data_IF_424741105241
#
_entry.id   IF_424741105241
#
_cell.length_a   1.000
_cell.length_b   1.000
_cell.length_c   1.000
_cell.angle_alpha   90.00
_cell.angle_beta   90.00
_cell.angle_gamma   90.00
#
_symmetry.space_group_name_H-M   'P 1'
#
loop_
_entity.id
_entity.type
_entity.pdbx_description
1 polymer ?
#
# COMPACT_ATOMS: atom_id res chain seq x y z
N UNK A 1 -28.46 26.29 -19.63
CA UNK A 1 -27.96 25.44 -18.52
C UNK A 1 -27.74 26.13 -16.96
N UNK A 2 -28.23 25.70 -16.06
CA UNK A 2 -28.09 26.31 -15.11
C UNK A 2 -27.58 25.68 -14.09
N UNK A 3 -26.33 26.33 -13.28
CA UNK A 3 -25.36 25.85 -11.99
C UNK A 3 -25.99 24.52 -11.28
N UNK A 4 -27.27 24.25 -11.22
CA UNK A 4 -27.78 23.56 -10.50
C UNK A 4 -28.09 21.92 -11.50
N UNK A 5 -28.12 21.94 -12.64
CA UNK A 5 -28.13 20.71 -13.25
C UNK A 5 -26.42 19.87 -13.42
N UNK A 6 -25.47 21.13 -12.40
CA UNK A 6 -24.08 19.93 -12.67
C UNK A 6 -23.99 19.84 -10.38
N UNK A 7 -24.98 20.18 -10.08
CA UNK A 7 -24.68 20.12 -8.67
C UNK A 7 -25.63 18.71 -8.09
N UNK A 8 -25.52 17.72 -7.34
CA UNK A 8 -25.51 16.50 -6.94
C UNK A 8 -26.60 16.84 -6.44
N UNK A 9 -27.68 15.83 -6.30
CA UNK A 9 -29.04 15.67 -5.41
C UNK A 9 -28.44 15.41 -4.23
N UNK A 10 -29.12 15.94 -3.33
CA UNK A 10 -29.62 15.70 -1.29
C UNK A 10 -29.04 14.32 -2.03
N UNK A 11 -29.85 13.34 -2.11
CA UNK A 11 -29.48 12.17 -2.19
C UNK A 11 -28.45 11.14 -2.40
N UNK A 12 -27.82 11.99 -3.16
CA UNK A 12 -26.01 11.66 -4.06
C UNK A 12 -25.17 12.25 -3.04
N UNK A 13 -25.38 13.46 -2.26
CA UNK A 13 -24.54 13.62 -1.36
C UNK A 13 -25.30 12.89 -0.02
N UNK A 14 -25.88 12.55 0.60
CA UNK A 14 -26.33 11.88 1.32
C UNK A 14 -25.28 10.80 1.11
N UNK A 15 -25.51 10.08 -0.36
CA UNK A 15 -25.03 8.83 -0.34
C UNK A 15 -23.47 8.82 -0.16
N UNK A 16 -22.62 9.72 -0.49
CA UNK A 16 -21.37 10.57 -0.93
C UNK A 16 -21.03 10.57 0.82
N UNK A 17 -21.80 10.59 1.85
CA UNK A 17 -21.73 11.51 3.90
C UNK A 17 -21.45 9.71 4.16
N UNK A 18 -22.57 8.75 3.75
CA UNK A 18 -22.37 7.48 4.13
C UNK A 18 -20.97 6.65 3.85
N UNK A 19 -20.73 6.97 2.20
CA UNK A 19 -19.80 5.87 2.06
C UNK A 19 -18.30 6.65 3.16
N UNK A 20 -18.37 7.64 3.52
CA UNK A 20 -17.15 8.79 4.06
C UNK A 20 -16.61 7.89 5.09
N UNK A 21 -18.27 8.12 6.07
CA UNK A 21 -18.65 7.47 7.33
C UNK A 21 -18.18 6.09 7.09
N UNK A 22 -18.59 5.00 6.40
CA UNK A 22 -17.85 3.59 6.29
C UNK A 22 -16.53 3.43 5.83
N UNK A 23 -15.92 4.62 5.74
CA UNK A 23 -14.54 4.08 4.83
C UNK A 23 -13.88 5.03 6.22
N UNK A 24 -14.19 5.53 7.04
CA UNK A 24 -13.20 6.39 8.17
C UNK A 24 -13.49 4.59 9.94
N UNK A 25 -14.64 4.40 9.27
CA UNK A 25 -15.08 3.24 10.33
C UNK A 25 -13.82 2.47 9.72
N UNK A 26 -13.92 1.83 8.61
CA UNK A 26 -12.51 0.76 8.28
C UNK A 26 -11.65 1.18 8.53
N UNK A 27 -11.15 2.57 8.32
CA UNK A 27 -9.66 3.34 7.99
C UNK A 27 -9.22 2.63 9.68
N UNK A 28 -9.59 3.01 10.68
CA UNK A 28 -9.03 2.80 11.74
C UNK A 28 -8.76 1.82 12.23
N UNK A 29 -9.50 0.54 11.79
CA UNK A 29 -9.25 -1.10 11.85
C UNK A 29 -7.96 -1.15 10.68
N UNK A 30 -8.20 -1.16 9.93
CA UNK A 30 -7.03 -1.43 8.89
C UNK A 30 -5.25 -0.77 8.87
N UNK A 31 -5.64 0.64 9.69
CA UNK A 31 -4.23 1.72 9.94
C UNK A 31 -3.90 0.64 11.30
N UNK A 32 -4.73 0.50 12.17
CA UNK A 32 -4.33 -0.34 13.27
C UNK A 32 -3.28 -1.75 12.79
N UNK A 33 -3.95 -2.60 12.04
CA UNK A 33 -3.26 -3.63 11.48
C UNK A 33 -2.53 -3.31 10.49
N UNK A 34 -2.04 -2.52 9.84
CA UNK A 34 -0.75 -1.76 9.13
C UNK A 34 0.16 -1.57 9.89
N UNK A 35 -0.11 -1.10 11.33
CA UNK A 35 1.00 -0.23 12.27
C UNK A 35 1.65 -1.66 13.10
N UNK A 36 0.54 -2.52 13.24
CA UNK A 36 1.75 -3.66 13.77
C UNK A 36 1.94 -4.85 12.78
N UNK A 37 1.61 -4.93 11.47
CA UNK A 37 2.38 -5.78 10.46
C UNK A 37 4.04 -5.28 9.84
N UNK A 38 4.03 -4.37 9.56
CA UNK A 38 5.64 -3.43 9.88
C UNK A 38 6.19 -3.86 10.33
N UNK A 39 6.29 -3.32 11.77
CA UNK A 39 7.03 -3.87 12.68
C UNK A 39 7.26 -5.37 12.84
N UNK A 40 6.27 -6.29 12.66
CA UNK A 40 6.33 -7.51 13.21
C UNK A 40 7.19 -7.93 11.91
N UNK A 41 6.70 -7.94 10.52
CA UNK A 41 7.01 -8.50 9.27
C UNK A 41 8.51 -8.14 9.07
N UNK A 42 9.25 -6.70 9.73
CA UNK A 42 10.58 -6.01 9.42
C UNK A 42 11.10 -6.74 10.71
N UNK A 43 11.11 -7.19 11.81
CA UNK A 43 11.64 -7.52 13.23
C UNK A 43 11.66 -8.73 12.68
N UNK A 44 10.59 -9.48 11.75
CA UNK A 44 11.47 -10.94 11.82
C UNK A 44 12.46 -11.25 11.49
N UNK A 45 12.55 -10.09 10.16
CA UNK A 45 13.49 -10.56 8.94
C UNK A 45 15.26 -10.24 10.03
N UNK A 46 14.84 -8.85 10.37
CA UNK A 46 16.61 -8.47 11.56
C UNK A 46 16.49 -9.65 12.34
N UNK A 47 15.61 -10.35 13.13
CA UNK A 47 15.32 -11.38 13.83
C UNK A 47 16.98 -12.58 13.02
N UNK A 48 15.93 -12.89 11.96
CA UNK A 48 16.49 -13.96 10.78
C UNK A 48 17.63 -14.05 10.72
N UNK A 49 18.08 -12.52 10.24
CA UNK A 49 19.41 -12.62 9.73
C UNK A 49 20.57 -12.61 11.08
N UNK A 50 19.87 -11.72 12.33
CA UNK A 50 20.85 -11.83 13.28
C UNK A 50 21.29 -13.10 13.56
N UNK A 51 20.40 -14.06 13.87
CA UNK A 51 20.41 -15.30 14.30
C UNK A 51 21.38 -16.37 12.97
N UNK A 52 21.37 -15.93 11.89
CA UNK A 52 21.78 -16.52 10.48
C UNK A 52 23.50 -16.16 11.01
N UNK A 53 23.43 -14.62 10.45
CA UNK A 53 24.82 -14.32 11.43
C UNK A 53 25.83 -14.69 11.86
N UNK A 54 25.24 -14.45 13.43
CA UNK A 54 25.35 -15.69 14.02
C UNK A 54 25.80 -16.75 14.53
N UNK A 55 25.14 -17.62 13.82
CA UNK A 55 25.52 -19.20 13.13
C UNK A 55 26.64 -19.30 12.32
N UNK A 56 26.75 -18.08 11.40
CA UNK A 56 28.06 -17.96 10.38
C UNK A 56 29.32 -17.77 11.54
N UNK A 57 29.15 -16.76 12.52
CA UNK A 57 30.30 -16.16 13.53
C UNK A 57 30.77 -17.43 14.25
N UNK A 58 29.90 -18.09 14.85
CA UNK A 58 29.76 -19.53 15.34
C UNK A 58 31.17 -20.51 14.35
N UNK A 59 31.07 -20.79 13.25
CA UNK A 59 31.83 -21.58 12.10
C UNK A 59 33.29 -20.80 11.97
N UNK A 60 32.95 -19.62 11.94
CA UNK A 60 34.29 -18.56 11.45
C UNK A 60 35.36 -18.65 12.08
N UNK A 61 36.47 -18.03 11.23
CA UNK A 61 37.51 -17.68 11.59
C UNK A 61 37.51 -16.44 12.54
N UNK A 62 38.07 -16.56 13.25
CA UNK A 62 38.23 -15.13 14.44
C UNK A 62 38.62 -13.87 13.67
N UNK A 63 39.46 -14.04 12.71
CA UNK A 63 39.74 -12.81 11.87
C UNK A 63 38.94 -12.31 10.58
N UNK A 64 37.75 -13.07 10.38
CA UNK A 64 36.69 -12.98 9.48
C UNK A 64 35.14 -13.05 9.97
N UNK A 65 35.07 -12.81 11.57
CA UNK A 65 33.45 -12.43 11.71
C UNK A 65 33.19 -11.23 11.44
N UNK A 66 31.64 -11.59 11.25
CA UNK A 66 30.89 -10.21 10.84
C UNK A 66 30.76 -10.02 9.89
N UNK A 67 31.71 -9.37 8.94
CA UNK A 67 32.23 -8.83 7.46
C UNK A 67 32.73 -9.62 6.78
N UNK A 68 32.66 -10.88 6.92
CA UNK A 68 33.21 -11.88 5.97
C UNK A 68 32.02 -12.36 4.36
N UNK A 69 32.25 -12.70 3.16
CA UNK A 69 31.67 -12.63 2.22
C UNK A 69 30.00 -12.78 2.15
N UNK A 70 30.56 -14.22 3.38
CA UNK A 70 28.70 -14.67 3.30
C UNK A 70 27.92 -14.11 4.26
N UNK A 71 28.07 -12.78 4.68
CA UNK A 71 27.51 -11.94 5.59
C UNK A 71 27.38 -10.80 5.16
N UNK A 72 28.05 -10.51 4.18
CA UNK A 72 27.91 -9.41 3.31
C UNK A 72 26.18 -9.71 2.53
N UNK A 73 26.24 -10.79 1.94
CA UNK A 73 25.44 -11.70 1.01
C UNK A 73 24.47 -11.56 1.56
N UNK A 74 24.17 -12.28 3.00
CA UNK A 74 23.36 -12.27 4.32
C UNK A 74 22.62 -10.84 4.66
N UNK A 75 23.43 -9.70 4.77
CA UNK A 75 22.65 -8.51 4.95
C UNK A 75 21.87 -8.12 3.69
N UNK A 76 22.50 -8.20 2.52
CA UNK A 76 22.12 -7.47 1.31
C UNK A 76 20.51 -8.25 1.18
N UNK A 77 20.63 -9.84 1.00
CA UNK A 77 19.76 -10.32 1.02
C UNK A 77 18.17 -10.32 1.59
N UNK A 78 18.80 -10.01 3.21
CA UNK A 78 18.36 -9.81 4.37
C UNK A 78 17.33 -8.41 3.80
N UNK A 79 18.11 -7.23 3.86
CA UNK A 79 17.80 -6.07 2.79
C UNK A 79 16.18 -6.22 1.86
N UNK A 80 16.74 -6.68 1.12
CA UNK A 80 16.34 -6.68 -0.33
C UNK A 80 14.59 -7.95 0.43
N UNK A 81 14.63 -9.06 0.66
CA UNK A 81 13.41 -9.33 1.69
C UNK A 81 12.72 -8.61 2.50
N UNK A 82 13.26 -7.46 3.37
CA UNK A 82 12.86 -6.52 4.05
C UNK A 82 11.84 -5.60 3.41
N UNK A 83 12.51 -5.36 2.41
CA UNK A 83 11.97 -4.21 0.98
C UNK A 83 10.61 -4.77 0.93
N UNK A 84 11.20 -5.52 0.33
CA UNK A 84 9.73 -6.50 -0.12
C UNK A 84 8.92 -7.10 0.58
N UNK A 85 8.51 -7.64 1.91
CA UNK A 85 7.79 -7.64 3.16
C UNK A 85 7.40 -6.35 3.70
N UNK A 86 8.29 -5.05 3.38
CA UNK A 86 7.14 -3.69 3.91
C UNK A 86 6.57 -3.44 2.48
N UNK A 87 6.74 -3.74 1.46
CA UNK A 87 5.64 -3.93 0.43
C UNK A 87 4.34 -4.48 0.37
N UNK A 88 4.84 -6.06 1.17
CA UNK A 88 3.50 -6.26 1.33
C UNK A 88 2.55 -6.02 2.29
N UNK A 89 3.69 -5.81 3.21
CA UNK A 89 2.82 -4.87 4.71
C UNK A 89 2.04 -3.63 4.59
N UNK A 90 2.05 -3.12 3.53
CA UNK A 90 1.19 -1.82 3.07
C UNK A 90 0.20 -2.65 2.40
N UNK A 91 0.09 -3.65 1.38
CA UNK A 91 -1.07 -3.77 0.54
C UNK A 91 -2.48 -3.83 1.18
N UNK A 92 -2.66 -4.02 2.59
CA UNK A 92 -4.22 -3.65 3.19
C UNK A 92 -4.40 -2.05 2.88
N UNK A 93 -3.52 -1.26 3.20
CA UNK A 93 -3.71 0.03 3.37
C UNK A 93 -4.20 0.60 1.97
N UNK A 94 -3.27 0.16 0.62
CA UNK A 94 -3.22 1.03 -0.64
C UNK A 94 -4.95 0.09 -1.46
N UNK A 95 -5.16 -0.98 -0.86
CA UNK A 95 -6.37 -1.59 -0.94
C UNK A 95 -7.72 -0.91 -0.59
N UNK A 96 -7.36 -0.92 0.49
CA UNK A 96 -8.93 0.26 0.90
C UNK A 96 -9.40 1.33 0.60
N UNK A 97 -8.24 2.10 0.04
CA UNK A 97 -7.93 2.95 -0.43
C UNK A 97 -8.56 3.55 -2.03
N UNK A 98 -8.25 2.06 -2.65
CA UNK A 98 -8.34 2.32 -3.80
C UNK A 98 -9.90 1.48 -4.12
N UNK A 99 -10.71 0.56 -3.43
CA UNK A 99 -11.75 0.37 -3.13
C UNK A 99 -12.67 1.46 -2.68
N UNK A 100 -12.34 2.82 -1.90
CA UNK A 100 -13.03 3.73 -1.49
C UNK A 100 -12.89 4.54 -3.15
N UNK A 101 -12.10 4.67 -3.52
CA UNK A 101 -11.67 5.84 -4.73
C UNK A 101 -12.79 5.10 -6.16
N UNK A 102 -12.64 3.67 -6.23
CA UNK A 102 -13.42 2.86 -7.40
C UNK A 102 -15.03 3.40 -6.93
N UNK A 103 -15.45 3.41 -5.46
CA UNK A 103 -16.77 3.78 -5.17
C UNK A 103 -17.32 5.09 -5.36
N UNK A 104 -16.42 6.60 -4.49
CA UNK A 104 -16.72 7.29 -4.26
C UNK A 104 -16.31 8.26 -5.82
N UNK A 105 -15.31 7.99 -6.15
CA UNK A 105 -15.46 8.72 -7.82
C UNK A 105 -16.46 8.93 -8.82
N UNK A 106 -16.45 7.18 -9.09
CA UNK A 106 -18.48 7.38 -9.84
C UNK A 106 -19.20 8.39 -9.55
N UNK A 107 -19.36 7.99 -7.78
CA UNK A 107 -20.82 8.87 -7.53
C UNK A 107 -20.62 10.40 -7.21
N UNK A 108 -19.01 11.17 -6.68
CA UNK A 108 -19.25 12.22 -7.54
C UNK A 108 -19.45 12.84 -8.92
N UNK A 109 -18.62 12.12 -9.61
CA UNK A 109 -18.44 12.48 -11.36
C UNK A 109 -19.28 11.30 -11.82
N UNK A 110 -20.60 11.64 -11.24
CA UNK A 110 -21.54 10.78 -12.33
C UNK A 110 -22.60 11.82 -13.46
N UNK A 111 -21.99 12.71 -13.35
CA UNK A 111 -22.52 13.72 -14.43
C UNK A 111 -21.28 13.61 -15.58
N UNK A 112 -20.33 12.71 -15.23
CA UNK A 112 -19.64 12.11 -16.72
C UNK A 112 -20.04 10.88 -16.87
N UNK A 113 -20.90 10.44 -18.19
CA UNK A 113 -20.83 9.08 -18.30
C UNK A 113 -19.30 8.48 -18.51
N UNK A 114 -19.74 7.40 -18.03
CA UNK A 114 -18.85 6.23 -17.73
C UNK A 114 -17.22 6.17 -16.99
N UNK A 115 -17.32 7.41 -16.21
CA UNK A 115 -16.27 7.19 -14.96
C UNK A 115 -16.37 6.01 -13.88
N UNK A 116 -15.04 5.23 -14.73
CA UNK A 116 -14.05 4.08 -13.87
C UNK A 116 -12.78 4.63 -13.73
N UNK A 117 -12.65 4.41 -12.46
CA UNK A 117 -10.85 4.63 -12.06
C UNK A 117 -10.28 2.96 -12.42
N UNK A 118 -9.42 3.25 -13.42
CA UNK A 118 -8.74 2.24 -14.01
C UNK A 118 -6.90 2.75 -13.58
N UNK A 119 -6.47 1.26 -13.00
CA UNK A 119 -5.40 1.93 -12.69
C UNK A 119 -4.22 1.13 -14.18
N UNK A 120 -3.26 1.75 -14.78
CA UNK A 120 -2.31 1.63 -15.59
C UNK A 120 -2.85 1.44 -17.13
N UNK A 121 -4.38 2.20 -17.62
CA UNK A 121 -4.73 1.82 -18.55
C UNK A 121 -4.46 3.51 -19.25
N UNK A 122 -4.06 3.45 -20.63
CA UNK A 122 -3.88 4.80 -20.71
C UNK A 122 -5.26 5.16 -21.30
N UNK A 123 -5.90 6.74 -20.85
CA UNK A 123 -6.53 7.35 -21.25
C UNK A 123 -7.02 7.66 -22.48
N UNK A 124 -7.85 7.47 -23.09
CA UNK A 124 -8.82 7.64 -24.44
C UNK A 124 -8.65 8.88 -25.15
N UNK A 125 -8.69 9.68 -24.05
CA UNK A 125 -8.30 11.16 -24.06
C UNK A 125 -6.39 11.68 -25.13
N UNK A 126 -6.12 10.71 -24.31
CA UNK A 126 -4.63 11.13 -25.06
C UNK A 126 -4.25 10.99 -26.07
N UNK A 127 -4.89 10.21 -27.01
CA UNK A 127 -4.53 10.04 -28.75
C UNK A 127 -4.82 11.35 -29.37
N UNK A 128 -6.15 12.30 -28.86
CA UNK A 128 -6.57 13.39 -29.03
C UNK A 128 -5.93 14.37 -28.62
N UNK A 129 -5.07 14.79 -28.41
CA UNK A 129 -4.26 15.76 -27.77
C UNK A 129 -3.57 16.28 -28.53
N UNK A 130 -3.51 17.72 -29.67
CA UNK A 130 -2.60 18.00 -30.41
C UNK A 130 -0.91 17.88 -30.30
#
# INVERSE_FOLDING_TARGET
>A
MEAADFMPSEAVIAGIRRGIEDYEAKRASVQRQVRWRVPVFVGLVVVFVALIAWLFNAAADPHEQWLSTPHVFLYLGGMVAAVVLYFQALRPATRLQQSFRDTLLPMIFGFVRDVRYQHGARPSSFDRMP
#
